data_IF_089303587147
#
_entry.id   IF_089303587147
#
_cell.length_a   1.000
_cell.length_b   1.000
_cell.length_c   1.000
_cell.angle_alpha   90.00
_cell.angle_beta   90.00
_cell.angle_gamma   90.00
#
_symmetry.space_group_name_H-M   'P 1'
#
loop_
_entity.id
_entity.type
_entity.pdbx_description
1 polymer ?
#
# COMPACT_ATOMS: atom_id res chain seq x y z
N UNK A 1 -0.83 -7.51 -13.20
CA UNK A 1 -0.54 -6.46 -12.30
C UNK A 1 1.60 -6.10 -11.87
N UNK A 2 2.25 -7.63 -12.02
CA UNK A 2 3.43 -7.54 -12.54
C UNK A 2 4.23 -5.82 -13.61
N UNK A 3 3.62 -6.43 -14.38
CA UNK A 3 3.78 -5.72 -15.47
C UNK A 3 3.56 -3.87 -15.15
N UNK A 4 2.32 -3.65 -14.70
CA UNK A 4 2.13 -2.47 -14.27
C UNK A 4 2.91 -2.06 -13.22
N UNK A 5 3.09 -2.62 -12.57
CA UNK A 5 3.91 -2.17 -10.84
C UNK A 5 5.32 -2.41 -11.41
N UNK A 6 5.37 -2.38 -12.49
CA UNK A 6 7.14 -2.76 -12.93
C UNK A 6 7.93 -1.08 -12.87
N UNK A 7 7.19 0.15 -13.29
CA UNK A 7 7.88 1.18 -13.14
C UNK A 7 8.48 1.44 -11.84
N UNK A 8 7.18 1.27 -10.81
CA UNK A 8 7.02 1.93 -9.78
C UNK A 8 7.95 1.34 -8.91
N UNK A 9 8.22 -0.27 -8.68
CA UNK A 9 8.85 -1.02 -8.13
C UNK A 9 10.08 -0.96 -8.40
N UNK A 10 11.13 -0.41 -9.70
CA UNK A 10 11.90 -0.13 -10.38
C UNK A 10 12.50 1.17 -9.89
N UNK A 11 11.60 2.19 -9.19
CA UNK A 11 11.90 3.64 -8.69
C UNK A 11 12.35 3.09 -7.57
N UNK A 12 11.24 2.79 -6.22
CA UNK A 12 11.14 1.91 -4.95
C UNK A 12 12.44 0.77 -4.73
N UNK A 13 13.09 0.56 -5.72
CA UNK A 13 14.51 0.06 -5.11
C UNK A 13 15.82 0.89 -4.59
N UNK A 14 15.80 2.06 -5.11
CA UNK A 14 16.67 3.17 -4.72
C UNK A 14 16.15 4.55 -3.53
N UNK A 15 14.55 4.31 -3.57
CA UNK A 15 14.44 5.05 -2.00
C UNK A 15 15.19 4.06 -0.44
N UNK A 16 15.12 5.13 -0.16
CA UNK A 16 15.80 5.53 1.30
C UNK A 16 14.67 5.63 2.15
N UNK A 17 13.87 4.38 2.90
CA UNK A 17 12.59 4.62 3.54
C UNK A 17 13.40 5.13 5.28
N UNK A 18 14.46 4.85 5.51
CA UNK A 18 14.67 5.56 7.07
C UNK A 18 14.86 7.25 6.88
N UNK A 19 13.98 7.55 5.64
CA UNK A 19 13.81 9.18 5.87
C UNK A 19 12.17 9.08 5.00
N UNK A 20 11.35 8.76 5.63
CA UNK A 20 9.86 8.56 5.19
C UNK A 20 9.32 10.03 4.44
N UNK A 21 10.03 10.91 5.15
CA UNK A 21 8.97 12.51 4.51
C UNK A 21 9.79 12.61 3.06
N UNK A 22 11.02 12.15 3.06
CA UNK A 22 11.65 12.50 1.64
C UNK A 22 11.62 11.28 0.55
N UNK A 23 11.31 10.26 0.86
CA UNK A 23 10.82 9.15 0.00
C UNK A 23 9.35 9.18 -0.23
N UNK A 24 8.75 9.36 0.44
CA UNK A 24 7.25 10.58 0.30
C UNK A 24 7.19 11.21 -0.51
N UNK A 25 8.14 12.46 -0.83
CA UNK A 25 8.08 13.42 -1.60
C UNK A 25 8.50 12.99 -3.14
N UNK A 26 9.41 12.24 -2.77
CA UNK A 26 10.18 11.77 -4.13
C UNK A 26 9.17 10.70 -5.15
N UNK A 27 8.54 10.07 -4.34
CA UNK A 27 6.94 9.19 -4.83
C UNK A 27 5.84 10.15 -5.56
N UNK A 28 5.78 10.90 -4.88
CA UNK A 28 4.68 12.21 -5.66
C UNK A 28 5.61 12.91 -6.42
N UNK A 29 6.32 13.16 -6.29
CA UNK A 29 6.93 13.92 -7.53
C UNK A 29 6.73 13.34 -9.04
N UNK A 30 7.42 11.71 -8.69
CA UNK A 30 7.58 10.81 -9.71
C UNK A 30 6.48 10.46 -10.01
N UNK A 31 5.50 9.96 -9.26
CA UNK A 31 4.09 9.20 -9.49
C UNK A 31 3.16 10.20 -9.02
N UNK A 32 2.69 11.48 -9.57
CA UNK A 32 1.61 12.31 -8.72
C UNK A 32 0.54 11.26 -8.84
N UNK A 33 0.26 11.50 -7.57
CA UNK A 33 -1.81 10.76 -7.17
C UNK A 33 -2.38 10.93 -8.18
N UNK A 34 -2.85 12.11 -8.66
CA UNK A 34 -3.73 12.21 -10.09
C UNK A 34 -3.48 12.16 -11.45
N UNK A 35 -1.54 11.75 -11.58
CA UNK A 35 -1.89 11.63 -12.53
C UNK A 35 -2.38 9.88 -13.35
N UNK A 36 -1.52 9.88 -14.47
CA UNK A 36 -2.72 8.89 -15.24
C UNK A 36 -1.86 6.99 -14.79
N UNK A 37 -0.59 7.18 -14.30
CA UNK A 37 -0.30 6.09 -14.15
C UNK A 37 -0.92 5.70 -12.76
N UNK A 38 -0.60 6.22 -11.76
CA UNK A 38 -1.31 6.12 -10.53
C UNK A 38 -3.25 5.84 -10.94
N UNK A 39 -3.65 6.22 -11.14
CA UNK A 39 -4.79 6.37 -11.47
C UNK A 39 -5.43 5.11 -12.06
N UNK A 40 -4.28 4.70 -12.83
CA UNK A 40 -4.56 3.37 -14.02
C UNK A 40 -4.02 2.05 -12.65
N UNK A 41 -3.36 2.00 -11.97
CA UNK A 41 -3.19 1.06 -10.66
C UNK A 41 -4.41 1.25 -10.08
N UNK A 42 -5.10 2.14 -9.72
CA UNK A 42 -6.38 2.30 -8.80
C UNK A 42 -7.23 1.77 -9.67
N UNK A 43 -7.66 2.11 -11.19
CA UNK A 43 -8.47 1.09 -11.60
C UNK A 43 -8.17 -0.47 -11.96
N UNK A 44 -6.92 -1.13 -11.96
CA UNK A 44 -6.41 -2.11 -12.22
C UNK A 44 -7.02 -2.80 -10.91
N UNK A 45 -6.94 -1.94 -9.81
CA UNK A 45 -7.06 -3.12 -8.60
C UNK A 45 -8.44 -3.07 -8.08
N UNK A 46 -9.00 -1.98 -8.90
CA UNK A 46 -10.87 -1.85 -8.56
C UNK A 46 -10.98 -3.17 -9.26
N UNK A 47 -10.32 -3.23 -10.52
CA UNK A 47 -10.97 -4.97 -11.11
C UNK A 47 -10.75 -5.63 -10.71
N UNK A 48 -9.81 -5.79 -10.31
CA UNK A 48 -9.17 -6.92 -9.47
C UNK A 48 -10.48 -7.38 -8.20
N UNK A 49 -10.81 -6.52 -7.42
CA UNK A 49 -11.62 -6.55 -6.47
C UNK A 49 -13.08 -6.63 -6.83
N UNK A 50 -13.49 -6.16 -8.07
CA UNK A 50 -14.87 -6.72 -9.08
C UNK A 50 -14.70 -8.16 -9.12
N UNK A 51 -14.12 -8.56 -9.55
CA UNK A 51 -13.63 -9.95 -10.28
C UNK A 51 -13.16 -11.01 -8.93
N UNK A 52 -13.38 -10.53 -7.82
CA UNK A 52 -12.60 -11.71 -6.85
C UNK A 52 -11.49 -11.92 -7.17
N UNK A 53 -10.22 -11.42 -7.54
CA UNK A 53 -9.04 -11.79 -7.86
C UNK A 53 -8.09 -11.06 -6.93
N UNK A 54 -8.38 -10.07 -6.19
CA UNK A 54 -7.82 -9.89 -5.04
C UNK A 54 -9.00 -8.92 -3.77
N UNK A 55 -8.73 -8.98 -2.78
CA UNK A 55 -8.79 -8.54 -1.52
C UNK A 55 -9.80 -9.82 -1.04
N UNK A 56 -10.27 -10.77 -1.79
CA UNK A 56 -10.61 -11.78 -1.46
C UNK A 56 -10.16 -13.00 0.14
N UNK A 57 -9.57 -12.82 0.75
CA UNK A 57 -8.94 -12.86 1.77
C UNK A 57 -9.66 -12.16 3.05
N UNK A 58 -9.97 -12.74 4.41
CA UNK A 58 -10.69 -11.63 5.51
C UNK A 58 -11.73 -11.72 5.01
N UNK A 59 -12.23 -10.62 6.05
CA UNK A 59 -13.80 -9.88 6.27
C UNK A 59 -13.99 -8.85 5.96
N UNK A 60 -15.18 -8.14 6.00
CA UNK A 60 -15.89 -6.72 6.17
C UNK A 60 -15.33 -6.34 7.49
N UNK A 61 -14.73 -5.67 8.17
CA UNK A 61 -14.07 -3.91 7.35
C UNK A 61 -12.64 -4.39 6.94
N UNK A 62 -11.84 -5.50 7.08
CA UNK A 62 -10.55 -5.41 6.45
C UNK A 62 -10.53 -7.35 5.51
N UNK A 63 -10.49 -6.43 4.74
CA UNK A 63 -10.43 -7.71 3.22
C UNK A 63 -8.94 -7.37 2.68
N UNK A 64 -8.33 -8.37 2.40
CA UNK A 64 -6.62 -8.38 1.92
C UNK A 64 -6.19 -9.72 0.86
N UNK A 65 -4.98 -9.53 0.27
CA UNK A 65 -4.59 -10.29 -0.83
C UNK A 65 -3.35 -9.65 -0.75
N UNK A 66 -2.23 -10.50 -1.12
CA UNK A 66 -0.94 -10.90 -1.75
C UNK A 66 -1.04 -10.83 -3.20
N UNK A 67 -0.57 -9.78 -3.65
CA UNK A 67 -1.01 -10.15 -5.03
C UNK A 67 0.69 -9.80 -6.20
N UNK A 68 1.63 -9.60 -5.42
CA UNK A 68 2.91 -9.76 -5.64
C UNK A 68 4.09 -10.23 -4.92
N UNK A 69 4.48 -11.45 -5.00
CA UNK A 69 5.72 -12.18 -4.06
C UNK A 69 6.94 -11.79 -3.77
N UNK A 70 7.85 -11.47 -2.97
CA UNK A 70 8.61 -10.75 -3.37
C UNK A 70 9.95 -11.89 -4.19
N UNK A 71 10.67 -11.18 -5.12
CA UNK A 71 11.30 -11.81 -6.36
C UNK A 71 12.37 -10.68 -6.90
N UNK A 72 13.11 -11.46 -7.37
CA UNK A 72 14.15 -10.62 -8.41
C UNK A 72 13.27 -9.45 -9.47
N UNK A 73 12.24 -9.88 -10.03
CA UNK A 73 11.33 -9.26 -10.79
C UNK A 73 10.78 -8.11 -9.85
N UNK A 74 10.96 -8.05 -9.04
CA UNK A 74 10.14 -7.26 -8.09
C UNK A 74 11.21 -6.46 -7.15
N UNK A 75 12.17 -6.64 -7.20
CA UNK A 75 13.17 -5.89 -6.41
C UNK A 75 13.60 -5.94 -4.86
N UNK A 76 12.50 -7.73 -4.52
CA UNK A 76 12.35 -7.63 -3.19
C UNK A 76 11.28 -7.68 -2.82
N UNK A 77 10.32 -6.56 -3.43
CA UNK A 77 9.15 -6.25 -2.61
C UNK A 77 8.15 -7.18 -3.17
N UNK A 78 6.92 -7.10 -1.65
CA UNK A 78 6.07 -8.17 -1.84
C UNK A 78 4.81 -6.61 -2.05
N UNK A 79 4.17 -6.87 -2.92
CA UNK A 79 2.35 -6.01 -3.25
C UNK A 79 1.35 -6.66 -2.43
N UNK A 80 0.99 -6.44 -1.66
CA UNK A 80 -0.31 -6.36 -1.08
C UNK A 80 -1.52 -5.62 -1.16
N UNK A 81 -2.78 -6.06 -1.85
CA UNK A 81 -3.96 -4.95 -1.90
C UNK A 81 -4.60 -4.99 -0.46
N UNK A 82 -5.41 -3.99 0.33
CA UNK A 82 -5.83 -4.11 1.25
C UNK A 82 -7.14 -3.09 0.87
N UNK A 83 -8.36 -3.86 1.12
CA UNK A 83 -9.95 -2.76 1.55
C UNK A 83 -10.20 -2.99 2.80
N UNK A 84 -10.39 -1.84 3.40
CA UNK A 84 -10.53 -1.91 4.67
C UNK A 84 -11.01 -0.27 5.20
N UNK A 85 -12.24 -0.37 6.05
CA UNK A 85 -13.01 1.17 6.49
C UNK A 85 -13.16 0.70 7.63
N UNK A 86 -12.04 0.30 8.53
CA UNK A 86 -11.80 0.28 10.31
C UNK A 86 -10.35 0.09 10.83
N UNK A 87 -9.75 0.23 11.93
CA UNK A 87 -8.51 -0.21 12.23
C UNK A 87 -8.03 -1.64 12.08
N UNK A 88 -6.87 -1.93 11.66
CA UNK A 88 -6.51 -3.26 11.11
C UNK A 88 -5.28 -3.67 12.22
N UNK A 89 -4.92 -5.04 12.07
CA UNK A 89 -3.76 -5.36 13.47
C UNK A 89 -3.12 -4.67 13.07
N UNK A 90 -2.42 -4.36 14.40
CA UNK A 90 -0.99 -3.92 15.15
C UNK A 90 0.33 -4.64 14.20
N UNK A 91 0.86 -3.52 13.72
CA UNK A 91 1.98 -4.42 13.25
C UNK A 91 3.37 -3.22 13.13
N UNK A 92 4.40 -4.20 13.08
CA UNK A 92 5.80 -3.59 12.51
C UNK A 92 5.91 -4.05 11.39
N UNK A 93 7.00 -3.04 10.71
CA UNK A 93 7.44 -2.89 9.62
C UNK A 93 8.98 -2.96 9.56
N UNK A 94 9.72 -4.21 9.46
CA UNK A 94 11.22 -4.94 9.75
C UNK A 94 11.98 -3.71 8.99
N UNK A 95 11.20 -3.79 7.65
CA UNK A 95 12.02 -2.66 6.65
C UNK A 95 11.52 -2.01 5.89
N UNK A 96 10.24 -1.38 6.48
CA UNK A 96 9.78 0.27 6.11
C UNK A 96 8.32 -0.42 5.37
N UNK A 97 7.74 0.25 5.21
CA UNK A 97 6.68 0.17 4.33
C UNK A 97 5.66 1.82 3.04
N UNK A 98 5.66 1.23 2.13
CA UNK A 98 5.06 2.23 1.28
C UNK A 98 4.00 1.98 0.86
N UNK A 99 2.61 2.75 1.12
CA UNK A 99 1.39 2.60 0.64
C UNK A 99 0.93 3.77 0.09
N UNK A 100 0.01 3.21 -1.19
CA UNK A 100 -0.41 4.08 -1.88
C UNK A 100 -1.70 4.30 -1.88
N UNK A 101 -2.62 4.78 -0.99
CA UNK A 101 -4.18 4.66 -0.75
C UNK A 101 -4.85 5.61 -1.79
N UNK A 102 -6.30 4.91 -2.04
CA UNK A 102 -7.00 4.96 -3.01
C UNK A 102 -8.33 5.51 -2.01
N UNK A 103 -9.05 6.50 -1.80
CA UNK A 103 -10.52 6.32 -1.26
C UNK A 103 -11.62 5.76 -2.26
N UNK A 104 -12.39 5.04 -1.69
CA UNK A 104 -13.43 3.96 -2.41
C UNK A 104 -14.36 4.68 -1.77
N UNK A 105 -14.80 4.82 -0.85
CA UNK A 105 -16.57 5.32 -0.96
C UNK A 105 -16.29 6.66 1.27
N UNK A 106 -16.61 7.29 0.80
CA UNK A 106 -16.50 9.16 2.02
C UNK A 106 -15.32 9.40 1.70
N UNK A 107 -15.30 10.00 2.78
CA UNK A 107 -14.02 10.79 2.51
C UNK A 107 -12.90 9.89 3.48
N UNK A 108 -12.33 8.98 3.84
CA UNK A 108 -11.75 8.81 4.05
C UNK A 108 -9.97 8.95 4.47
N UNK A 109 -9.68 8.96 5.74
CA UNK A 109 -8.04 9.09 5.99
C UNK A 109 -7.99 7.87 5.77
N UNK A 110 -6.10 7.47 5.97
CA UNK A 110 -5.27 6.73 6.25
C UNK A 110 -4.07 7.08 7.17
N UNK A 111 -4.75 6.39 8.70
CA UNK A 111 -3.72 6.96 10.12
C UNK A 111 -3.57 8.61 9.98
N UNK A 112 -4.72 9.40 9.43
CA UNK A 112 -4.70 10.65 9.30
C UNK A 112 -4.27 11.06 7.81
N UNK A 113 -3.83 10.57 7.36
CA UNK A 113 -3.42 11.27 5.92
C UNK A 113 -4.50 10.81 4.90
N UNK A 114 -4.80 11.93 4.38
CA UNK A 114 -5.95 11.93 2.64
C UNK A 114 -5.20 10.93 1.79
N UNK A 115 -6.11 10.29 0.82
CA UNK A 115 -5.80 9.65 -0.64
C UNK A 115 -4.67 10.15 -0.95
N UNK A 116 -3.41 8.77 -1.00
CA UNK A 116 -2.11 9.48 -1.71
C UNK A 116 -0.69 8.76 -1.30
N UNK A 117 0.10 8.81 -1.16
CA UNK A 117 1.45 8.31 -0.73
C UNK A 117 1.54 8.27 0.89
N UNK A 118 2.00 7.43 0.96
CA UNK A 118 2.32 7.51 3.02
C UNK A 118 3.57 6.63 3.59
N UNK A 119 4.86 6.50 3.38
CA UNK A 119 5.93 5.89 3.69
C UNK A 119 6.28 5.93 5.66
N UNK A 120 6.39 4.48 5.43
CA UNK A 120 6.82 4.56 6.66
C UNK A 120 8.39 3.66 7.76
N UNK A 121 8.85 4.40 7.60
CA UNK A 121 10.58 3.74 7.92
C UNK A 121 10.43 2.18 8.55
N UNK A 122 11.73 1.67 8.59
CA UNK A 122 12.31 0.55 8.56
C UNK A 122 11.73 0.40 10.62
N UNK A 123 11.51 -0.83 11.46
CA UNK A 123 10.94 -0.83 12.14
C UNK A 123 10.15 0.25 13.65
N UNK A 124 9.02 0.31 11.90
CA UNK A 124 7.93 1.56 12.65
C UNK A 124 6.91 0.53 12.81
N UNK A 125 6.07 1.34 14.05
CA UNK A 125 4.82 -0.08 14.49
C UNK A 125 3.79 1.14 14.58
N UNK A 126 2.56 0.70 13.96
CA UNK A 126 1.58 1.23 13.65
C UNK A 126 0.31 0.41 13.80
N UNK A 127 -0.94 0.90 14.09
CA UNK A 127 -2.02 0.40 13.72
C UNK A 127 -2.81 1.04 12.78
N UNK A 128 -2.60 0.49 11.79
CA UNK A 128 -2.89 0.79 10.38
C UNK A 128 -4.68 1.21 10.16
N UNK A 129 -5.52 2.36 10.11
CA UNK A 129 -7.17 3.01 10.48
C UNK A 129 -7.35 3.59 9.42
N UNK A 130 -8.25 2.96 8.78
CA UNK A 130 -9.18 3.96 8.22
C UNK A 130 -10.48 4.68 8.86
N UNK A 131 -10.70 5.70 8.84
CA UNK A 131 -11.74 6.41 9.37
C UNK A 131 -12.54 7.41 8.36
N UNK A 132 -13.73 7.41 8.68
CA UNK A 132 -14.40 8.42 7.73
C UNK A 132 -15.08 8.28 6.20
N UNK A 133 -14.42 6.32 6.03
CA UNK A 133 -14.81 5.84 4.87
C UNK A 133 -14.51 4.29 4.44
N UNK A 134 -13.89 4.28 3.00
CA UNK A 134 -13.22 2.92 2.69
C UNK A 134 -12.27 3.40 1.72
N UNK A 135 -11.22 2.92 2.00
CA UNK A 135 -9.88 2.89 1.20
C UNK A 135 -9.72 0.98 0.54
N UNK A 136 -8.80 1.79 -0.58
CA UNK A 136 -8.42 0.51 -1.56
C UNK A 136 -6.65 0.82 -1.18
N UNK A 137 -6.01 0.02 -0.70
CA UNK A 137 -4.63 0.16 -0.44
C UNK A 137 -3.74 -0.58 -0.91
N UNK A 138 -2.56 -0.36 -1.67
CA UNK A 138 -1.34 -0.97 -2.34
C UNK A 138 -0.25 -0.86 -1.30
N UNK A 139 0.24 -2.24 -0.64
CA UNK A 139 1.41 -2.26 0.27
C UNK A 139 2.86 -2.49 -0.54
N UNK A 140 3.44 -2.13 -0.41
CA UNK A 140 4.87 -2.56 -0.83
C UNK A 140 5.61 -2.88 0.57
N UNK A 141 6.17 -4.07 0.63
CA UNK A 141 6.96 -4.28 1.56
C UNK A 141 8.23 -4.81 1.25
N UNK A 142 9.29 -4.18 1.51
CA UNK A 142 10.53 -4.93 0.96
C UNK A 142 10.74 -6.15 2.33
N UNK A 143 11.24 -7.08 1.17
CA UNK A 143 11.27 -8.60 1.32
C UNK A 143 9.91 -8.99 2.25
N UNK A 144 8.88 -8.39 1.83
CA UNK A 144 7.75 -9.13 2.03
C UNK A 144 7.29 -8.82 3.57
N UNK A 145 8.37 -8.26 4.29
CA UNK A 145 8.34 -8.68 5.98
C UNK A 145 7.58 -7.47 6.41
N UNK A 146 6.45 -8.24 7.35
CA UNK A 146 5.23 -7.25 8.06
C UNK A 146 5.13 -8.43 9.00
N UNK A 147 5.34 -8.29 10.43
CA UNK A 147 5.84 -8.56 11.77
C UNK A 147 3.89 -8.27 12.55
N UNK A 148 3.08 -9.29 12.75
CA UNK A 148 2.05 -8.53 13.38
C UNK A 148 1.94 -8.86 14.85
N UNK A 149 1.48 -7.88 15.79
CA UNK A 149 2.11 -7.58 17.42
C UNK A 149 0.93 -7.93 17.80
N UNK A 150 0.92 -8.24 19.32
CA UNK A 150 -0.08 -8.69 19.89
C UNK A 150 -0.68 -7.06 20.39
N UNK A 151 -1.73 -6.72 20.55
CA UNK A 151 -2.40 -5.77 20.84
C UNK A 151 -2.02 -4.93 22.65
#
# INVERSE_FOLDING_TARGET
MQDRLKPLLDFCQNLDLSDPAAAQAALEAEFPFGGEYVQGIAAAMRAGVADGSMCHMGEDPVRFSRVLKPSEDTHGFSADAVLMSAPGPRHRHPQGEIDLCFAEDGEPAFDGNAPGWTVYAPDSVHVPSVRGGKMLILYLLPGGEIEFLKS
#
